data_IF_458501648311
#
_entry.id   IF_458501648311
#
_cell.length_a   1.000
_cell.length_b   1.000
_cell.length_c   1.000
_cell.angle_alpha   90.00
_cell.angle_beta   90.00
_cell.angle_gamma   90.00
#
_symmetry.space_group_name_H-M   'P 1'
#
loop_
_entity.id
_entity.type
_entity.pdbx_description
1 polymer ?
#
# COMPACT_ATOMS: atom_id res chain seq x y z
N UNK A 1 -22.37 -3.04 5.93
CA UNK A 1 -21.62 -4.17 7.19
C UNK A 1 -20.66 -3.88 8.09
N UNK A 2 -20.49 -3.27 8.85
CA UNK A 2 -19.36 -2.43 10.01
C UNK A 2 -18.02 -3.74 10.03
N UNK A 3 -17.60 -4.01 9.15
CA UNK A 3 -16.05 -4.89 8.70
C UNK A 3 -15.02 -4.24 9.66
N UNK A 4 -15.28 -3.40 10.82
CA UNK A 4 -14.34 -2.75 11.45
C UNK A 4 -14.26 -2.91 12.86
N UNK A 5 -15.62 -3.69 13.44
CA UNK A 5 -15.94 -3.81 14.65
C UNK A 5 -14.66 -4.81 15.66
N UNK A 6 -14.24 -4.09 16.42
CA UNK A 6 -13.58 -5.27 17.38
C UNK A 6 -12.82 -6.14 16.78
N UNK A 7 -11.96 -5.01 15.67
CA UNK A 7 -10.69 -5.92 15.19
C UNK A 7 -9.69 -4.60 14.89
N UNK A 8 -8.28 -4.52 14.55
CA UNK A 8 -7.68 -3.68 14.71
C UNK A 8 -7.28 -3.04 13.47
N UNK A 9 -7.20 -1.67 13.43
CA UNK A 9 -7.41 -1.09 12.51
C UNK A 9 -6.06 -0.55 11.60
N UNK A 10 -5.71 -0.28 10.41
CA UNK A 10 -4.81 0.28 10.10
C UNK A 10 -5.00 1.44 9.24
N UNK A 11 -4.14 3.11 9.43
CA UNK A 11 -4.93 4.36 8.62
C UNK A 11 -3.15 4.27 8.02
N UNK A 12 -2.18 4.02 8.18
CA UNK A 12 -0.49 4.53 8.16
C UNK A 12 -1.23 5.01 6.34
N UNK A 13 -1.83 3.86 5.97
CA UNK A 13 -0.79 3.96 4.07
C UNK A 13 -2.36 5.48 3.67
N UNK A 14 -3.53 6.12 4.34
CA UNK A 14 -4.29 6.80 4.42
C UNK A 14 -3.46 8.14 4.75
N UNK A 15 -3.12 8.15 5.78
CA UNK A 15 -2.09 9.57 6.26
C UNK A 15 -1.05 9.34 5.77
N UNK A 16 -0.40 8.69 5.11
CA UNK A 16 1.14 9.16 4.27
C UNK A 16 0.15 9.66 2.78
N UNK A 17 -0.66 9.06 2.25
CA UNK A 17 -1.89 8.94 1.25
C UNK A 17 -2.35 10.83 1.14
N UNK A 18 -2.26 11.12 2.27
CA UNK A 18 -3.20 12.81 2.58
C UNK A 18 -1.78 13.95 2.08
N UNK A 19 -0.97 13.09 2.40
CA UNK A 19 0.45 14.27 2.44
C UNK A 19 0.79 14.48 1.35
N UNK A 20 0.74 13.41 -0.13
CA UNK A 20 1.29 13.09 -0.97
C UNK A 20 -0.20 13.71 -2.04
N UNK A 21 -1.04 13.86 -1.20
CA UNK A 21 -2.16 14.50 -2.08
C UNK A 21 -2.29 16.28 -1.63
N UNK A 22 -1.93 16.54 -0.39
CA UNK A 22 -1.32 17.86 -0.26
C UNK A 22 -0.59 18.53 -0.73
N UNK A 23 0.93 18.18 -0.51
CA UNK A 23 2.05 18.05 -1.14
C UNK A 23 1.60 18.67 -3.01
N UNK A 24 1.28 17.42 -3.49
CA UNK A 24 1.59 17.32 -4.63
C UNK A 24 0.07 17.36 -5.52
N UNK A 25 -1.10 17.57 -5.19
CA UNK A 25 -2.43 17.94 -5.67
C UNK A 25 -2.45 16.32 -6.07
N UNK A 26 -2.20 15.06 -6.06
CA UNK A 26 -2.39 13.58 -6.46
C UNK A 26 -3.62 13.01 -5.96
N UNK A 27 -4.39 12.80 -7.09
CA UNK A 27 -5.93 12.14 -6.37
C UNK A 27 -5.47 11.14 -5.07
N UNK A 28 -6.59 11.04 -4.35
CA UNK A 28 -6.48 10.26 -3.30
C UNK A 28 -6.53 8.89 -3.14
N UNK A 29 -7.22 8.41 -4.50
CA UNK A 29 -7.46 7.06 -4.77
C UNK A 29 -5.71 6.50 -5.62
N UNK A 30 -4.82 7.54 -6.13
CA UNK A 30 -3.61 7.30 -6.62
C UNK A 30 -2.89 7.48 -5.47
N UNK A 31 -2.81 8.43 -4.62
CA UNK A 31 -2.11 8.51 -3.33
C UNK A 31 -1.62 6.54 -2.48
N UNK A 32 -3.34 6.22 -2.16
CA UNK A 32 -3.29 5.11 -1.78
C UNK A 32 -2.65 3.96 -2.89
N UNK A 33 -2.79 4.00 -4.16
CA UNK A 33 -2.28 2.76 -4.38
C UNK A 33 -0.79 3.27 -4.90
N UNK A 34 -0.03 4.11 -4.92
CA UNK A 34 1.05 4.20 -4.51
C UNK A 34 1.76 3.55 -2.71
N UNK A 35 1.48 4.10 -2.10
CA UNK A 35 1.66 3.85 -0.21
C UNK A 35 1.21 2.02 -0.25
N UNK A 36 -0.06 1.68 -0.67
CA UNK A 36 -0.41 0.66 0.04
C UNK A 36 0.78 -0.69 -0.19
N UNK A 37 1.01 -0.72 -1.43
CA UNK A 37 1.86 -1.88 -2.21
C UNK A 37 3.59 -1.94 -1.11
N UNK A 38 3.85 -0.82 -0.78
CA UNK A 38 5.10 -0.33 -0.39
C UNK A 38 5.35 -0.74 0.63
N UNK A 39 3.61 -0.06 1.86
CA UNK A 39 3.49 -0.46 3.24
C UNK A 39 3.17 -1.34 3.35
N UNK A 40 2.52 -2.69 2.71
CA UNK A 40 2.63 -4.12 3.07
C UNK A 40 4.00 -4.26 2.92
N UNK A 41 5.03 -4.53 1.76
CA UNK A 41 6.47 -4.83 1.80
C UNK A 41 7.12 -4.61 3.56
N UNK A 42 7.22 -3.15 4.08
CA UNK A 42 7.50 -2.28 4.62
C UNK A 42 7.09 -3.37 5.95
N UNK A 43 6.18 -3.33 6.64
CA UNK A 43 5.25 -3.84 6.97
C UNK A 43 4.90 -5.39 7.04
N UNK A 44 5.80 -5.83 6.56
CA UNK A 44 4.84 -7.50 6.21
C UNK A 44 5.24 -8.76 7.31
N UNK A 45 6.29 -8.31 8.02
CA UNK A 45 6.13 -9.56 9.36
C UNK A 45 5.44 -8.92 10.57
N UNK A 46 4.73 -7.80 10.73
CA UNK A 46 3.91 -7.32 11.49
C UNK A 46 2.72 -7.37 10.88
N UNK A 47 2.27 -8.02 9.45
CA UNK A 47 0.97 -8.05 8.92
C UNK A 47 1.16 -9.42 8.29
N UNK A 48 2.12 -10.39 8.71
CA UNK A 48 2.45 -11.50 8.23
C UNK A 48 1.28 -12.52 8.07
N UNK A 49 0.77 -12.70 9.32
CA UNK A 49 -0.69 -13.49 9.10
C UNK A 49 -1.81 -13.28 8.12
N UNK A 50 -1.76 -11.92 8.34
CA UNK A 50 -3.19 -11.30 7.60
C UNK A 50 -2.66 -10.97 5.88
N UNK A 51 -1.73 -10.78 5.41
CA UNK A 51 -0.99 -11.38 4.08
C UNK A 51 -0.93 -12.24 4.04
N UNK A 52 -0.72 -13.84 4.58
CA UNK A 52 -0.76 -15.22 4.34
C UNK A 52 -2.34 -15.68 3.85
N UNK A 53 -3.40 -14.76 4.62
CA UNK A 53 -4.91 -15.17 4.79
C UNK A 53 -5.10 -14.12 3.43
N UNK A 54 -4.90 -13.09 3.19
CA UNK A 54 -4.92 -12.52 1.89
C UNK A 54 -4.87 -12.96 0.80
N UNK A 55 -3.07 -13.31 0.87
CA UNK A 55 -2.76 -13.77 -0.47
C UNK A 55 -3.93 -15.01 -0.82
N UNK A 56 -4.22 -16.10 0.15
CA UNK A 56 -4.73 -17.17 -0.09
C UNK A 56 -6.19 -17.15 -0.58
N UNK A 57 -7.18 -16.12 0.41
CA UNK A 57 -8.12 -16.19 0.10
C UNK A 57 -9.26 -14.98 -0.87
N UNK A 58 -7.93 -14.35 -1.13
CA UNK A 58 -8.23 -13.15 -2.37
C UNK A 58 -7.81 -13.63 -3.86
N UNK A 59 -6.68 -14.02 -3.93
CA UNK A 59 -5.71 -13.57 -4.73
C UNK A 59 -5.33 -15.81 -5.21
N UNK A 60 -6.16 -16.43 -4.26
CA UNK A 60 -6.12 -17.97 -4.67
C UNK A 60 -4.69 -18.53 -4.31
N UNK A 61 -3.30 -17.58 -3.90
CA UNK A 61 -2.05 -17.95 -3.81
C UNK A 61 -1.96 -19.04 -2.32
N UNK A 62 -1.56 -20.13 -2.66
CA UNK A 62 -1.39 -21.50 -1.93
C UNK A 62 -0.28 -22.01 -1.96
N UNK A 63 0.55 -22.33 -3.21
CA UNK A 63 2.20 -22.59 -3.70
C UNK A 63 3.19 -21.78 -3.05
N UNK A 64 4.18 -22.26 -2.76
CA UNK A 64 5.26 -21.37 -2.30
C UNK A 64 5.26 -21.30 -0.84
N UNK A 65 6.56 -21.36 -0.81
CA UNK A 65 6.90 -20.29 0.96
C UNK A 65 6.26 -19.14 1.46
N UNK A 66 6.30 -19.09 2.43
CA UNK A 66 5.33 -18.02 3.29
C UNK A 66 5.65 -16.24 2.47
N UNK A 67 7.11 -16.45 2.02
CA UNK A 67 7.61 -15.36 1.84
C UNK A 67 7.12 -15.03 0.31
N UNK A 68 7.80 -16.11 -0.41
CA UNK A 68 6.64 -15.98 -1.95
C UNK A 68 5.52 -15.98 -2.25
N UNK A 69 4.49 -16.41 -1.16
CA UNK A 69 3.60 -15.77 -1.46
C UNK A 69 2.46 -14.21 -0.87
N UNK A 70 3.45 -14.10 0.05
CA UNK A 70 3.43 -12.31 0.46
C UNK A 70 3.48 -11.66 -0.17
N UNK A 71 4.94 -11.90 -1.26
CA UNK A 71 5.63 -10.87 -2.36
C UNK A 71 4.21 -11.02 -3.62
N UNK A 72 4.05 -12.32 -3.76
CA UNK A 72 3.20 -12.41 -4.62
C UNK A 72 1.56 -11.71 -4.67
N UNK A 73 1.11 -11.92 -3.39
CA UNK A 73 0.09 -11.28 -3.23
C UNK A 73 0.19 -9.79 -3.33
N UNK A 74 1.41 -9.12 -3.09
CA UNK A 74 1.59 -7.67 -2.62
C UNK A 74 1.81 -7.43 -4.33
N UNK A 75 2.29 -8.12 -5.09
CA UNK A 75 2.54 -7.76 -6.63
C UNK A 75 0.90 -7.85 -7.57
N UNK A 76 0.35 -8.88 -6.92
CA UNK A 76 -1.14 -9.20 -7.54
C UNK A 76 -1.79 -7.85 -6.84
N UNK A 77 -1.58 -7.03 -5.99
CA UNK A 77 -2.27 -5.81 -5.45
C UNK A 77 -2.02 -4.56 -6.33
N UNK A 78 -0.21 -4.53 -6.58
CA UNK A 78 0.19 -3.80 -7.56
C UNK A 78 -0.56 -3.80 -9.37
N UNK A 79 -0.87 -5.13 -9.43
CA UNK A 79 -0.79 -5.30 -10.86
C UNK A 79 -2.81 -4.87 -11.28
N UNK A 80 -3.33 -5.26 -9.93
CA UNK A 80 -4.38 -4.94 -10.34
C UNK A 80 -4.91 -3.15 -10.43
N UNK A 81 -3.68 -2.56 -9.22
CA UNK A 81 -4.27 -0.95 -9.75
C UNK A 81 -3.68 -0.67 -10.96
N UNK A 82 -2.62 -0.91 -11.36
CA UNK A 82 -1.84 -0.69 -12.65
C UNK A 82 -3.46 -0.88 -13.42
N UNK A 83 -3.54 -2.22 -14.02
CA UNK A 83 -4.79 -2.99 -14.85
C UNK A 83 -6.07 -1.92 -14.67
N UNK A 84 -5.90 -1.20 -13.43
CA UNK A 84 -7.53 -0.12 -13.69
C UNK A 84 -6.64 1.27 -14.01
N UNK A 85 -5.51 1.51 -14.59
CA UNK A 85 -4.70 2.88 -15.18
C UNK A 85 -4.36 3.65 -13.72
N UNK A 86 -4.01 3.12 -12.48
CA UNK A 86 -3.69 3.72 -11.54
C UNK A 86 -2.06 3.23 -11.45
N UNK A 87 -1.17 3.84 -12.05
CA UNK A 87 -0.30 3.71 -12.06
C UNK A 87 0.96 3.68 -10.34
N UNK A 88 1.73 2.90 -9.66
CA UNK A 88 1.87 2.59 -8.00
C UNK A 88 3.20 3.08 -7.94
N UNK A 89 3.84 3.77 -8.81
CA UNK A 89 5.19 4.50 -7.74
C UNK A 89 5.04 6.04 -8.23
N UNK A 90 5.88 6.48 -7.07
CA UNK A 90 6.21 7.91 -7.32
C UNK A 90 6.50 8.49 -8.36
N UNK A 91 7.84 7.66 -9.30
CA UNK A 91 8.24 8.07 -10.19
C UNK A 91 7.13 8.41 -11.69
N UNK A 92 6.11 7.70 -11.51
CA UNK A 92 5.27 7.79 -12.89
C UNK A 92 4.39 8.87 -12.33
N UNK A 93 4.28 9.70 -10.43
CA UNK A 93 3.84 10.80 -10.71
C UNK A 93 5.08 12.11 -10.73
N UNK A 94 6.05 11.46 -11.12
CA UNK A 94 7.59 12.80 -11.37
C UNK A 94 8.07 12.82 -9.80
N UNK A 95 7.75 11.86 -8.76
CA UNK A 95 8.79 12.37 -7.26
C UNK A 95 9.59 11.47 -7.42
N UNK A 96 10.63 11.49 -6.85
CA UNK A 96 11.47 11.22 -6.57
C UNK A 96 11.99 11.51 -4.96
N UNK A 97 13.08 10.46 -4.85
CA UNK A 97 14.03 10.55 -2.96
C UNK A 97 14.04 12.09 -2.36
N UNK A 98 14.49 13.08 -3.51
CA UNK A 98 14.52 14.35 -3.31
C UNK A 98 12.91 15.32 -2.32
N UNK A 99 11.68 14.61 -2.73
CA UNK A 99 10.33 14.91 -2.84
C UNK A 99 10.17 14.01 -1.16
N UNK A 100 10.99 13.52 -0.38
CA UNK A 100 10.70 12.32 0.70
C UNK A 100 10.81 13.20 2.28
N UNK A 101 11.82 14.22 2.01
CA UNK A 101 11.71 14.94 3.56
C UNK A 101 10.54 16.09 3.50
N UNK A 102 10.27 16.58 2.41
CA UNK A 102 9.24 17.23 2.40
C UNK A 102 7.67 16.40 2.76
N UNK A 103 7.47 15.30 2.23
CA UNK A 103 6.44 14.41 2.72
C UNK A 103 6.77 13.76 4.55
N UNK A 104 7.30 13.80 4.92
CA UNK A 104 8.01 13.73 6.19
C UNK A 104 7.41 14.67 7.28
N UNK A 105 8.23 15.91 6.73
CA UNK A 105 8.28 16.75 7.31
C UNK A 105 6.33 17.09 7.62
N UNK A 106 5.77 17.06 6.13
CA UNK A 106 4.19 17.25 6.67
C UNK A 106 3.26 16.46 7.31
N UNK A 107 3.80 15.05 7.55
CA UNK A 107 3.22 14.67 8.59
C UNK A 107 3.64 14.40 10.32
N UNK A 108 4.74 15.21 10.63
CA UNK A 108 4.84 15.96 11.81
C UNK A 108 4.62 17.01 12.30
N UNK A 109 3.66 17.90 11.53
CA UNK A 109 2.92 18.82 11.42
C UNK A 109 1.57 18.96 12.08
#
# INVERSE_FOLDING_TARGET
>A
GLIGAGVPQDWSTHMIGHELTALYNIDHARTLAIVLPANMQVRRDEKREKLLQYANRVWNIIEGDEDQRIDAAIERTRNFFEGLGLPTRLSDYKLGASDIDAVIAQLDS
#
